data_IF_931772170219
#
_entry.id   IF_931772170219
#
_cell.length_a   1.000
_cell.length_b   1.000
_cell.length_c   1.000
_cell.angle_alpha   90.00
_cell.angle_beta   90.00
_cell.angle_gamma   90.00
#
_symmetry.space_group_name_H-M   'P 1'
#
loop_
_entity.id
_entity.type
_entity.pdbx_description
1 polymer ?
#
# COMPACT_ATOMS: atom_id res chain seq x y z
N UNK A 1 22.60 -14.61 12.94
CA UNK A 1 23.48 -14.78 14.12
C UNK A 1 24.73 -16.12 14.33
N UNK A 2 24.00 -17.00 14.27
CA UNK A 2 25.11 -18.15 14.34
C UNK A 2 26.42 -18.30 13.72
N UNK A 3 26.35 -18.05 12.69
CA UNK A 3 27.19 -18.32 11.35
C UNK A 3 28.15 -16.96 11.54
N UNK A 4 27.55 -15.85 11.79
CA UNK A 4 28.16 -14.23 11.54
C UNK A 4 28.64 -13.88 12.79
N UNK A 5 28.15 -14.56 13.90
CA UNK A 5 28.43 -14.09 15.25
C UNK A 5 28.02 -13.06 15.37
N UNK A 6 27.03 -12.32 15.04
CA UNK A 6 25.93 -10.97 15.19
C UNK A 6 24.73 -11.32 16.05
N UNK A 7 24.62 -10.18 16.94
CA UNK A 7 23.33 -10.61 17.51
C UNK A 7 22.01 -10.64 16.57
N UNK A 8 20.75 -10.95 16.85
CA UNK A 8 19.70 -11.01 16.50
C UNK A 8 18.95 -9.62 16.44
N UNK A 9 19.19 -9.45 14.92
CA UNK A 9 18.67 -7.49 14.73
C UNK A 9 17.03 -7.86 14.74
N UNK A 10 16.66 -6.80 15.46
CA UNK A 10 15.06 -6.74 16.34
C UNK A 10 13.99 -6.40 14.80
N UNK A 11 14.95 -6.08 13.78
CA UNK A 11 14.10 -5.59 12.50
C UNK A 11 12.96 -6.92 12.51
N UNK A 12 13.34 -8.13 12.60
CA UNK A 12 12.07 -8.81 12.25
C UNK A 12 11.17 -8.41 12.59
N UNK A 13 10.70 -8.58 13.90
CA UNK A 13 9.88 -7.67 14.88
C UNK A 13 8.90 -6.94 14.02
N UNK A 14 9.17 -5.94 13.22
CA UNK A 14 8.06 -5.06 12.37
C UNK A 14 8.00 -5.96 10.97
N UNK A 15 8.66 -6.64 10.69
CA UNK A 15 8.04 -7.74 9.39
C UNK A 15 7.05 -8.25 10.20
N UNK A 16 7.57 -8.93 11.18
CA UNK A 16 6.49 -9.90 11.42
C UNK A 16 5.19 -9.36 12.21
N UNK A 17 5.08 -8.42 12.46
CA UNK A 17 4.27 -7.67 12.87
C UNK A 17 3.09 -6.81 11.75
N UNK A 18 3.76 -6.58 10.73
CA UNK A 18 2.71 -5.98 9.69
C UNK A 18 2.29 -7.38 8.34
N UNK A 19 3.51 -8.59 8.54
CA UNK A 19 2.80 -9.20 7.94
C UNK A 19 1.64 -9.73 7.71
N UNK A 20 1.19 -10.14 8.63
CA UNK A 20 -0.06 -11.23 9.52
C UNK A 20 -1.56 -9.57 9.41
N UNK A 21 -1.46 -8.53 8.95
CA UNK A 21 -2.01 -7.41 9.31
C UNK A 21 -2.30 -6.67 7.34
N UNK A 22 -1.54 -7.52 6.71
CA UNK A 22 -1.81 -7.68 4.95
C UNK A 22 -1.73 -8.49 4.28
N UNK A 23 -1.76 -9.69 5.07
CA UNK A 23 -2.38 -11.09 4.20
C UNK A 23 -3.65 -11.48 4.77
N UNK A 24 -4.31 -12.23 3.77
CA UNK A 24 -5.30 -12.81 3.64
C UNK A 24 -5.36 -13.88 5.31
N UNK A 25 -6.59 -13.63 5.90
CA UNK A 25 -6.87 -15.04 7.54
C UNK A 25 -6.26 -16.16 7.03
N UNK A 26 -6.99 -16.76 5.70
CA UNK A 26 -7.20 -17.99 5.66
C UNK A 26 -5.59 -18.65 5.08
N UNK A 27 -4.94 -17.88 4.59
CA UNK A 27 -3.69 -18.65 4.08
C UNK A 27 -2.62 -19.52 4.82
N UNK A 28 -2.67 -20.61 3.98
CA UNK A 28 -1.77 -21.67 4.44
C UNK A 28 -0.38 -21.58 4.95
N UNK A 29 -0.45 -22.06 6.42
CA UNK A 29 1.08 -21.43 6.90
C UNK A 29 1.80 -21.99 6.24
N UNK A 30 2.38 -23.01 5.55
CA UNK A 30 2.95 -23.77 4.67
C UNK A 30 3.49 -22.81 3.24
N UNK A 31 2.60 -21.78 2.53
CA UNK A 31 2.53 -20.85 2.05
C UNK A 31 3.34 -19.39 1.95
N UNK A 32 2.65 -19.65 3.31
CA UNK A 32 3.07 -18.06 4.33
C UNK A 32 4.72 -18.38 4.45
N UNK A 33 4.88 -19.57 5.07
CA UNK A 33 6.42 -19.66 5.34
C UNK A 33 7.57 -19.50 4.12
N UNK A 34 7.10 -20.30 3.13
CA UNK A 34 7.53 -20.13 1.57
C UNK A 34 8.00 -18.57 1.37
N UNK A 35 7.02 -17.80 1.55
CA UNK A 35 6.56 -16.74 1.15
C UNK A 35 7.66 -15.29 2.14
N UNK A 36 7.66 -15.91 3.46
CA UNK A 36 8.50 -15.09 4.45
C UNK A 36 10.17 -15.43 4.18
N UNK A 37 10.35 -16.51 3.66
CA UNK A 37 11.63 -17.26 3.29
C UNK A 37 12.17 -16.34 2.50
N UNK A 38 10.88 -16.24 1.30
CA UNK A 38 11.57 -15.82 0.23
C UNK A 38 11.71 -14.29 0.44
N UNK A 39 10.62 -13.38 0.81
CA UNK A 39 10.17 -11.94 1.27
C UNK A 39 11.89 -11.95 2.23
N UNK A 40 12.07 -12.22 2.75
CA UNK A 40 13.44 -12.13 4.21
C UNK A 40 14.72 -11.91 3.34
N UNK A 41 14.81 -13.21 2.46
CA UNK A 41 16.12 -13.58 1.90
C UNK A 41 16.33 -12.85 0.87
N UNK A 42 16.35 -12.48 -0.10
CA UNK A 42 16.20 -12.00 -1.38
C UNK A 42 15.85 -10.60 -0.81
N UNK A 43 14.86 -10.02 -0.42
CA UNK A 43 14.06 -8.58 -0.03
C UNK A 43 15.59 -7.77 1.10
N UNK A 44 15.84 -8.64 2.41
CA UNK A 44 16.64 -8.08 3.35
C UNK A 44 18.11 -8.68 3.30
N UNK A 45 18.13 -10.26 3.25
CA UNK A 45 19.64 -10.52 3.83
C UNK A 45 20.51 -10.48 2.63
N UNK A 46 20.33 -10.79 1.50
CA UNK A 46 21.16 -10.88 -0.07
C UNK A 46 21.63 -9.52 0.18
N UNK A 47 21.25 -8.42 0.45
CA UNK A 47 21.52 -6.41 0.43
C UNK A 47 22.61 -6.89 2.11
N UNK A 48 22.70 -7.59 2.46
CA UNK A 48 23.55 -7.49 4.06
C UNK A 48 22.52 -7.36 5.05
N UNK A 49 20.96 -7.47 5.24
CA UNK A 49 20.25 -7.70 6.35
C UNK A 49 19.71 -6.24 6.53
N UNK A 50 19.32 -6.32 8.27
CA UNK A 50 18.69 -5.14 8.36
C UNK A 50 19.34 -3.45 8.41
N UNK A 51 18.75 -2.77 7.91
CA UNK A 51 19.04 -0.93 7.28
C UNK A 51 19.89 -1.25 6.01
N UNK A 52 20.08 -3.03 5.01
CA UNK A 52 20.46 -2.42 3.94
C UNK A 52 19.23 -3.00 2.67
N UNK A 53 18.24 -3.29 3.17
CA UNK A 53 17.04 -3.76 2.47
C UNK A 53 17.09 -2.62 1.22
N UNK A 54 16.95 -3.20 0.01
CA UNK A 54 16.52 -2.49 -1.43
C UNK A 54 14.94 -2.34 -0.79
N UNK A 55 14.16 -3.60 -0.93
CA UNK A 55 12.58 -3.65 -0.61
C UNK A 55 12.35 -3.58 0.97
N UNK A 56 11.12 -3.38 0.91
CA UNK A 56 10.86 -3.49 2.18
C UNK A 56 10.32 -5.42 2.21
N UNK A 57 10.58 -5.87 3.56
CA UNK A 57 10.66 -7.42 3.36
C UNK A 57 8.84 -7.59 2.96
N UNK A 58 8.06 -7.27 4.59
CA UNK A 58 6.62 -7.75 4.32
C UNK A 58 5.85 -7.44 2.87
N UNK A 59 6.31 -6.42 1.87
CA UNK A 59 6.20 -6.21 1.10
C UNK A 59 6.60 -6.99 -0.17
N UNK A 60 7.51 -7.56 0.08
CA UNK A 60 8.18 -8.36 -0.90
C UNK A 60 7.65 -9.46 -0.70
N UNK A 61 7.61 -10.25 0.43
CA UNK A 61 6.75 -11.45 0.91
C UNK A 61 4.94 -10.69 -0.07
N UNK A 62 4.35 -10.32 0.63
CA UNK A 62 2.82 -10.32 -0.10
C UNK A 62 2.98 -9.92 -1.41
N UNK A 63 3.96 -9.40 -2.29
CA UNK A 63 4.16 -10.00 -3.62
C UNK A 63 4.16 -11.15 -3.90
N UNK A 64 5.72 -11.66 -3.61
CA UNK A 64 5.83 -13.37 -3.98
C UNK A 64 4.15 -14.10 -3.82
N UNK A 65 3.99 -13.97 -2.39
CA UNK A 65 2.14 -14.59 -2.65
C UNK A 65 1.21 -14.11 -3.75
N UNK A 66 1.49 -12.87 -3.93
CA UNK A 66 0.27 -12.48 -5.06
C UNK A 66 0.67 -12.93 -6.85
N UNK A 67 1.49 -13.22 -6.76
CA UNK A 67 2.59 -13.63 -8.11
C UNK A 67 2.51 -15.04 -8.24
N UNK A 68 2.79 -16.06 -6.96
CA UNK A 68 2.50 -17.40 -7.02
C UNK A 68 1.36 -18.26 -6.46
N UNK A 69 0.83 -17.19 -5.70
CA UNK A 69 -0.84 -18.12 -5.29
C UNK A 69 -1.82 -16.76 -5.42
N UNK A 70 -2.01 -16.54 -5.91
CA UNK A 70 -3.12 -15.50 -6.65
C UNK A 70 -4.41 -16.11 -6.25
N UNK A 71 -4.80 -17.13 -6.69
CA UNK A 71 -6.29 -17.67 -5.71
C UNK A 71 -6.41 -17.38 -4.42
N UNK A 72 -5.19 -17.46 -3.44
CA UNK A 72 -5.34 -17.27 -2.19
C UNK A 72 -5.13 -15.67 -1.84
N UNK A 73 -5.12 -14.90 -2.81
CA UNK A 73 -4.68 -13.49 -2.41
C UNK A 73 -5.70 -12.89 -3.27
N UNK A 74 -6.56 -13.24 -3.53
CA UNK A 74 -7.99 -12.92 -4.38
C UNK A 74 -9.02 -11.85 -3.13
N UNK A 75 -9.43 -11.36 -3.70
CA UNK A 75 -10.14 -10.33 -3.11
C UNK A 75 -11.50 -11.02 -1.85
N UNK A 76 -11.82 -12.30 -2.43
CA UNK A 76 -13.03 -13.14 -1.25
C UNK A 76 -12.77 -13.66 -0.37
N UNK A 77 -11.11 -13.60 0.04
CA UNK A 77 -10.17 -14.53 0.70
C UNK A 77 -9.91 -13.54 2.28
N UNK A 78 -10.12 -11.86 1.99
CA UNK A 78 -10.27 -11.33 3.01
C UNK A 78 -11.38 -11.51 4.33
N UNK A 79 -10.69 -10.37 5.43
CA UNK A 79 -11.25 -10.52 6.77
C UNK A 79 -12.47 -9.95 6.47
N UNK A 80 -13.91 -10.25 6.83
CA UNK A 80 -15.36 -9.80 7.26
C UNK A 80 -15.53 -9.67 8.42
N UNK A 81 -16.32 -8.45 8.83
CA UNK A 81 -17.04 -8.57 9.97
C UNK A 81 -18.11 -9.22 9.91
N UNK A 82 -18.17 -9.74 11.48
CA UNK A 82 -19.78 -11.07 11.30
C UNK A 82 -19.28 -12.53 10.94
N UNK A 83 -18.24 -12.46 10.16
CA UNK A 83 -17.98 -13.69 8.94
C UNK A 83 -18.75 -14.71 10.17
N UNK A 84 -18.42 -14.78 11.89
CA UNK A 84 -19.04 -16.00 12.63
C UNK A 84 -20.79 -15.89 12.31
N UNK A 85 -20.90 -14.93 12.60
CA UNK A 85 -22.74 -14.67 12.29
C UNK A 85 -23.09 -15.27 10.74
N UNK A 86 -22.89 -14.88 10.04
CA UNK A 86 -22.85 -15.20 8.63
C UNK A 86 -22.55 -16.90 8.65
N UNK A 87 -21.60 -17.39 8.61
CA UNK A 87 -21.67 -19.32 8.78
C UNK A 87 -22.61 -19.42 9.38
N UNK A 88 -23.10 -18.91 10.68
CA UNK A 88 -23.90 -19.69 11.29
C UNK A 88 -25.38 -19.45 10.35
N UNK A 89 -25.72 -18.20 10.01
CA UNK A 89 -26.69 -18.16 9.41
C UNK A 89 -26.80 -19.23 7.76
N UNK A 90 -25.94 -19.28 7.07
CA UNK A 90 -25.08 -20.09 6.51
C UNK A 90 -25.77 -21.56 6.32
N UNK A 91 -25.29 -21.75 7.66
CA UNK A 91 -25.81 -23.29 7.98
C UNK A 91 -27.34 -23.49 8.79
N UNK A 92 -27.82 -22.45 9.33
CA UNK A 92 -29.28 -22.25 9.31
C UNK A 92 -29.99 -22.29 7.99
N UNK A 93 -29.52 -22.37 6.74
CA UNK A 93 -29.96 -22.36 5.42
C UNK A 93 -30.60 -20.83 5.00
N UNK A 94 -30.35 -19.67 5.69
CA UNK A 94 -30.79 -18.72 5.30
C UNK A 94 -29.52 -18.31 3.81
N UNK A 95 -30.34 -17.84 2.60
CA UNK A 95 -29.25 -17.19 1.47
C UNK A 95 -29.47 -15.80 1.93
N UNK A 96 -27.43 -15.65 2.25
CA UNK A 96 -27.22 -14.86 2.73
C UNK A 96 -26.25 -14.35 0.83
N UNK A 97 -26.58 -14.44 0.33
CA UNK A 97 -25.89 -13.84 -1.43
C UNK A 97 -25.82 -12.35 -0.96
N UNK A 98 -26.03 -11.61 0.01
CA UNK A 98 -26.01 -9.99 -0.14
C UNK A 98 -24.40 -9.63 1.04
N UNK A 99 -23.77 -11.06 1.48
CA UNK A 99 -22.57 -10.61 2.27
C UNK A 99 -21.47 -11.19 1.75
N UNK A 100 -21.33 -11.77 0.53
CA UNK A 100 -20.14 -12.54 0.14
C UNK A 100 -18.83 -11.57 0.48
N UNK A 101 -17.78 -12.14 0.73
CA UNK A 101 -16.85 -11.66 1.06
C UNK A 101 -15.67 -10.41 0.29
N UNK A 102 -16.35 -10.40 -0.94
CA UNK A 102 -15.27 -9.20 -1.85
C UNK A 102 -15.34 -7.87 -1.42
N UNK A 103 -14.57 -7.28 -1.46
CA UNK A 103 -13.57 -6.27 -1.30
C UNK A 103 -14.57 -5.05 -1.90
N UNK A 104 -15.03 -3.82 -1.05
CA UNK A 104 -15.28 -2.56 -2.14
C UNK A 104 -14.50 -2.48 -3.16
N UNK A 105 -13.25 -2.65 -3.26
CA UNK A 105 -12.46 -1.99 -4.87
C UNK A 105 -13.29 -3.35 -5.32
N UNK A 106 -13.22 -4.45 -5.36
CA UNK A 106 -13.49 -5.51 -6.20
C UNK A 106 -14.83 -5.17 -6.61
N UNK A 107 -15.85 -5.14 -5.88
CA UNK A 107 -17.36 -4.61 -6.04
C UNK A 107 -17.77 -3.68 -7.36
N UNK A 108 -16.45 -2.46 -6.91
CA UNK A 108 -16.63 -1.10 -7.89
C UNK A 108 -15.91 -2.04 -9.44
N UNK A 109 -14.75 -2.45 -9.34
CA UNK A 109 -14.02 -3.13 -10.35
C UNK A 109 -14.58 -4.30 -11.35
N UNK A 110 -15.98 -4.84 -10.68
CA UNK A 110 -17.10 -5.49 -11.32
C UNK A 110 -18.00 -4.54 -11.43
N UNK A 111 -18.21 -3.17 -11.55
CA UNK A 111 -19.26 -2.14 -12.07
C UNK A 111 -20.24 -2.61 -10.95
N UNK A 112 -20.57 -3.58 -9.62
CA UNK A 112 -21.16 -3.73 -8.59
C UNK A 112 -21.67 -2.22 -7.74
N UNK A 113 -22.89 -2.62 -7.34
CA UNK A 113 -23.56 -1.08 -6.45
C UNK A 113 -22.72 -1.58 -4.68
N UNK A 114 -21.82 -0.44 -4.16
CA UNK A 114 -21.86 -0.85 -3.00
C UNK A 114 -22.10 -0.56 -1.99
N UNK A 115 -23.10 -1.78 -1.19
CA UNK A 115 -23.53 -1.26 -0.07
C UNK A 115 -23.32 -0.86 1.18
N UNK A 116 -21.69 -0.69 1.47
CA UNK A 116 -21.41 0.02 2.47
C UNK A 116 -21.53 1.48 2.19
N UNK A 117 -21.81 2.40 3.58
CA UNK A 117 -21.95 3.86 4.02
C UNK A 117 -20.59 4.23 4.08
N UNK A 118 -19.92 5.53 4.14
CA UNK A 118 -18.79 6.20 3.91
C UNK A 118 -18.43 5.86 5.62
N UNK A 119 -19.28 6.12 6.47
CA UNK A 119 -19.41 5.68 7.93
C UNK A 119 -18.50 4.25 8.02
N UNK A 120 -18.96 3.59 7.98
CA UNK A 120 -18.51 1.94 8.00
C UNK A 120 -17.06 1.89 7.12
N UNK A 121 -16.83 2.54 5.99
CA UNK A 121 -15.62 2.24 5.46
C UNK A 121 -14.83 3.52 6.38
N UNK A 122 -15.24 4.10 7.62
CA UNK A 122 -14.41 5.01 7.90
C UNK A 122 -13.71 4.34 9.78
N UNK A 123 -14.88 3.59 9.66
CA UNK A 123 -14.59 2.78 11.09
C UNK A 123 -14.02 0.98 11.07
N UNK A 124 -13.75 0.99 9.96
CA UNK A 124 -13.70 -0.24 9.27
C UNK A 124 -14.64 -1.54 9.70
N UNK A 125 -15.81 -1.44 9.24
CA UNK A 125 -17.35 -2.32 9.27
C UNK A 125 -16.88 -2.45 7.23
N UNK A 126 -15.88 -3.12 6.81
CA UNK A 126 -15.90 -3.46 5.62
C UNK A 126 -14.68 -4.65 5.34
N UNK A 127 -15.42 -5.51 4.60
CA UNK A 127 -14.47 -6.41 4.08
C UNK A 127 -12.66 -6.02 3.96
N UNK A 128 -12.03 -6.89 4.36
CA UNK A 128 -10.76 -6.24 3.40
C UNK A 128 -9.68 -6.85 4.58
N UNK A 129 -8.18 -6.54 4.32
CA UNK A 129 -7.09 -7.15 5.27
C UNK A 129 -7.14 -6.29 6.20
N UNK A 130 -6.65 -7.05 7.64
CA UNK A 130 -6.88 -6.67 9.08
C UNK A 130 -5.88 -5.51 9.09
N UNK A 131 -4.95 -5.04 8.94
CA UNK A 131 -4.51 -4.06 8.73
C UNK A 131 -5.06 -2.38 7.70
N UNK A 132 -6.05 -2.45 6.90
CA UNK A 132 -6.51 -1.68 6.33
C UNK A 132 -7.60 -1.44 6.86
N UNK A 133 -8.83 -2.06 7.46
CA UNK A 133 -9.83 -1.40 7.45
C UNK A 133 -10.23 -0.23 8.08
N UNK A 134 -9.55 -0.51 9.49
CA UNK A 134 -9.87 1.27 10.47
C UNK A 134 -9.36 2.21 9.93
N UNK A 135 -10.04 2.95 9.25
CA UNK A 135 -9.10 4.28 8.84
C UNK A 135 -8.78 5.40 10.22
N UNK A 136 -9.81 5.06 10.87
CA UNK A 136 -9.92 5.77 12.44
C UNK A 136 -8.60 5.50 13.38
N UNK A 137 -8.31 3.82 12.97
CA UNK A 137 -6.75 3.69 14.09
C UNK A 137 -5.25 4.04 13.33
N UNK A 138 -5.42 3.74 12.19
CA UNK A 138 -4.65 3.87 11.21
C UNK A 138 -4.20 5.54 11.11
N UNK A 139 -4.78 6.53 11.13
CA UNK A 139 -4.79 7.90 11.57
C UNK A 139 -4.15 7.99 13.05
N UNK A 140 -4.72 7.62 13.82
CA UNK A 140 -4.23 7.33 15.30
C UNK A 140 -2.54 7.14 15.32
N UNK A 141 -2.11 6.29 14.47
CA UNK A 141 -0.74 5.59 14.33
C UNK A 141 0.16 6.81 13.55
N UNK A 142 -0.87 7.18 12.24
CA UNK A 142 0.39 8.37 11.96
C UNK A 142 0.65 9.22 12.71
N UNK A 143 -0.61 10.02 13.70
CA UNK A 143 -0.23 11.00 14.33
C UNK A 143 1.00 10.41 15.63
N UNK A 144 0.74 9.36 15.98
CA UNK A 144 2.03 8.52 16.92
C UNK A 144 3.43 8.46 15.92
N UNK A 145 3.24 7.78 14.69
CA UNK A 145 4.50 8.15 14.20
C UNK A 145 4.93 9.70 14.01
N UNK A 146 4.20 10.13 13.65
CA UNK A 146 4.97 11.61 13.02
C UNK A 146 5.24 12.49 14.40
N UNK A 147 4.36 12.35 15.77
CA UNK A 147 4.34 12.99 16.76
C UNK A 147 6.14 12.23 17.39
N UNK A 148 6.47 10.80 17.03
CA UNK A 148 8.02 10.30 17.75
C UNK A 148 8.96 10.60 16.63
N UNK A 149 8.47 11.39 15.75
CA UNK A 149 8.84 11.44 14.11
C UNK A 149 10.14 10.28 14.01
N UNK A 150 9.38 9.40 13.74
CA UNK A 150 9.71 7.55 13.32
C UNK A 150 9.37 7.77 12.10
N UNK A 151 7.74 8.15 11.82
CA UNK A 151 7.48 8.27 10.11
C UNK A 151 7.60 9.43 9.69
N UNK A 152 7.63 9.92 8.53
CA UNK A 152 8.21 11.31 7.71
C UNK A 152 6.69 11.47 6.74
N UNK A 153 6.49 12.85 7.89
CA UNK A 153 5.21 13.37 7.88
C UNK A 153 4.72 13.59 5.39
N UNK A 154 5.86 14.19 5.42
CA UNK A 154 5.91 14.61 4.02
C UNK A 154 6.02 13.54 2.80
N UNK A 155 6.20 12.40 3.34
CA UNK A 155 6.02 11.71 2.55
C UNK A 155 4.32 11.02 2.35
N UNK A 156 3.83 10.98 4.09
CA UNK A 156 1.98 10.37 4.08
C UNK A 156 1.61 11.72 3.48
N UNK A 157 1.23 13.15 3.67
CA UNK A 157 1.28 13.81 3.03
C UNK A 157 1.30 13.69 1.51
N UNK A 158 2.41 13.95 0.70
CA UNK A 158 2.30 13.77 -0.56
C UNK A 158 2.34 12.15 -1.37
N UNK A 159 2.11 11.37 -0.53
CA UNK A 159 1.47 10.12 -0.90
C UNK A 159 -0.21 10.67 -1.18
N UNK A 160 -0.82 10.90 -0.20
CA UNK A 160 -1.88 11.27 -0.56
C UNK A 160 -2.68 12.88 -1.24
N UNK A 161 -1.60 13.26 -1.62
CA UNK A 161 -1.61 14.39 -2.56
C UNK A 161 -1.51 14.03 -3.79
N UNK A 162 -0.64 12.58 -4.16
CA UNK A 162 -0.41 11.87 -5.40
C UNK A 162 -1.75 11.24 -5.66
N UNK A 163 -2.38 10.36 -4.87
CA UNK A 163 -3.51 9.79 -5.38
C UNK A 163 -4.77 10.94 -5.17
N UNK A 164 -4.98 11.78 -4.26
CA UNK A 164 -6.27 12.49 -5.08
C UNK A 164 -5.68 13.14 -6.55
N UNK A 165 -4.90 13.87 -6.42
CA UNK A 165 -4.37 14.01 -8.09
C UNK A 165 -4.78 13.44 -9.38
N UNK A 166 -4.25 12.12 -8.93
CA UNK A 166 -4.42 10.30 -10.57
C UNK A 166 -6.11 10.15 -10.38
N UNK A 167 -6.98 10.63 -8.92
CA UNK A 167 -8.10 10.54 -8.63
C UNK A 167 -9.06 11.31 -9.50
N UNK A 168 -8.76 12.49 -9.23
CA UNK A 168 -9.28 14.13 -9.86
C UNK A 168 -9.24 13.60 -11.35
N UNK A 169 -8.14 13.37 -12.14
CA UNK A 169 -7.39 12.90 -13.56
C UNK A 169 -8.41 12.06 -14.05
N UNK A 170 -8.88 10.93 -13.52
CA UNK A 170 -9.68 9.98 -13.63
C UNK A 170 -11.28 10.42 -13.91
N UNK A 171 -11.62 11.33 -12.51
CA UNK A 171 -13.06 11.37 -12.54
C UNK A 171 -13.35 12.75 -14.16
N UNK A 172 -11.77 13.49 -13.72
CA UNK A 172 -12.08 14.26 -15.47
C UNK A 172 -12.41 13.83 -16.32
N UNK A 173 -12.06 12.71 -16.76
CA UNK A 173 -11.60 11.61 -18.31
C UNK A 173 -13.16 11.23 -17.89
N UNK A 174 -14.08 10.82 -17.23
CA UNK A 174 -14.89 9.86 -16.70
C UNK A 174 -16.29 11.25 -17.31
N UNK A 175 -15.97 12.70 -16.55
CA UNK A 175 -17.21 13.64 -16.80
C UNK A 175 -16.78 14.19 -18.26
N UNK A 176 -15.79 14.38 -18.86
CA UNK A 176 -15.20 14.65 -20.13
C UNK A 176 -16.19 13.50 -21.46
N UNK A 177 -16.66 12.32 -20.67
CA UNK A 177 -17.20 11.51 -21.76
C UNK A 177 -16.28 10.71 -22.71
N UNK A 178 -15.10 10.46 -22.00
CA UNK A 178 -13.86 9.69 -22.67
C UNK A 178 -14.20 8.44 -22.95
N UNK A 179 -14.82 8.02 -21.39
CA UNK A 179 -14.94 6.70 -21.35
C UNK A 179 -15.93 6.13 -20.95
N UNK A 180 -17.15 4.88 -22.16
CA UNK A 180 -18.22 4.87 -21.71
C UNK A 180 -18.56 3.98 -20.11
N UNK A 181 -19.88 3.89 -19.91
CA UNK A 181 -20.08 3.05 -19.05
C UNK A 181 -19.78 1.52 -19.21
N UNK A 182 -20.06 1.14 -20.64
CA UNK A 182 -19.85 -0.49 -21.00
C UNK A 182 -18.11 -1.33 -20.87
N UNK A 183 -17.24 0.24 -20.01
CA UNK A 183 -15.37 -0.11 -20.35
C UNK A 183 -15.58 -0.61 -19.15
N UNK A 184 -14.66 -1.98 -19.05
CA UNK A 184 -14.21 -2.16 -17.83
C UNK A 184 -13.42 -1.36 -16.97
N UNK A 185 -13.05 -0.54 -17.02
CA UNK A 185 -11.91 0.52 -16.43
C UNK A 185 -13.28 1.55 -15.53
N UNK A 186 -14.42 1.85 -16.43
CA UNK A 186 -15.48 3.07 -15.55
C UNK A 186 -16.14 2.59 -14.01
N UNK A 187 -16.20 1.70 -13.67
CA UNK A 187 -16.57 1.27 -11.99
C UNK A 187 -15.46 1.86 -11.33
N UNK A 188 -13.76 1.60 -11.53
CA UNK A 188 -13.24 2.64 -10.75
C UNK A 188 -13.03 3.81 -11.13
N UNK A 189 -12.75 4.08 -12.07
CA UNK A 189 -12.46 5.65 -12.48
C UNK A 189 -13.48 6.56 -11.93
N UNK A 190 -14.47 6.15 -12.02
CA UNK A 190 -15.92 6.63 -11.52
C UNK A 190 -15.90 7.18 -9.75
N UNK A 191 -15.09 6.03 -9.25
CA UNK A 191 -15.26 6.26 -8.44
C UNK A 191 -14.47 7.75 -7.39
N UNK A 192 -15.54 8.35 -6.74
CA UNK A 192 -15.14 10.27 -6.21
C UNK A 192 -13.55 10.02 -5.68
N UNK A 193 -12.74 10.81 -6.36
CA UNK A 193 -11.35 11.04 -6.12
C UNK A 193 -10.65 10.97 -4.61
N UNK A 194 -11.85 11.03 -3.95
CA UNK A 194 -11.55 11.68 -1.90
C UNK A 194 -11.50 10.44 -1.50
N UNK A 195 -13.16 9.50 -1.94
CA UNK A 195 -13.12 7.86 -2.01
C UNK A 195 -11.85 7.14 -2.06
N UNK A 196 -11.06 7.18 -2.80
CA UNK A 196 -10.17 6.10 -2.95
C UNK A 196 -8.89 6.28 -1.92
N UNK A 197 -8.76 7.09 -0.72
CA UNK A 197 -8.31 7.53 0.60
C UNK A 197 -9.15 6.50 1.33
N UNK A 198 -10.27 5.90 1.44
CA UNK A 198 -11.16 5.31 2.39
C UNK A 198 -11.28 3.97 2.19
N UNK A 199 -10.93 3.45 0.72
CA UNK A 199 -10.96 2.48 0.02
C UNK A 199 -10.05 1.79 -0.02
N UNK A 200 -9.80 0.74 0.92
CA UNK A 200 -8.45 -0.15 0.43
C UNK A 200 -6.89 0.00 1.40
N UNK A 201 -6.27 -0.02 1.21
CA UNK A 201 -5.08 0.19 1.80
C UNK A 201 -3.73 1.28 1.42
N UNK A 202 -4.33 2.17 0.79
CA UNK A 202 -3.81 3.33 0.30
C UNK A 202 -2.91 4.29 1.81
N UNK A 203 -4.49 4.68 2.73
CA UNK A 203 -3.83 4.66 3.75
C UNK A 203 -3.09 4.14 4.63
N UNK A 204 -2.99 2.49 4.54
CA UNK A 204 -2.19 2.31 5.76
C UNK A 204 -0.85 2.01 5.30
N UNK A 205 -0.99 1.82 3.49
CA UNK A 205 0.61 1.55 2.66
C UNK A 205 1.36 2.88 2.70
N UNK A 206 0.46 4.38 3.06
CA UNK A 206 1.19 5.84 2.94
C UNK A 206 1.62 5.58 4.54
N UNK A 207 1.43 5.26 5.54
CA UNK A 207 1.95 5.50 6.74
C UNK A 207 2.43 4.52 7.32
N UNK A 208 2.62 3.06 6.96
CA UNK A 208 3.28 2.26 7.78
C UNK A 208 4.32 1.30 6.70
N UNK A 209 4.16 1.79 5.54
CA UNK A 209 4.84 1.17 4.62
C UNK A 209 5.97 2.07 3.69
N UNK A 210 5.19 3.36 3.50
CA UNK A 210 5.77 3.80 2.36
C UNK A 210 6.85 4.68 3.38
N UNK A 211 6.38 4.70 4.88
CA UNK A 211 7.64 5.57 5.77
C UNK A 211 8.75 4.59 6.10
N UNK A 212 8.59 3.43 5.99
CA UNK A 212 10.05 2.79 5.99
C UNK A 212 10.96 3.30 5.92
N UNK A 213 11.71 3.77 6.95
CA UNK A 213 13.46 4.77 6.85
C UNK A 213 14.06 4.45 6.49
N UNK A 214 14.40 3.15 5.81
CA UNK A 214 15.61 2.08 5.32
C UNK A 214 15.56 2.13 3.68
N UNK A 215 13.94 1.90 3.14
CA UNK A 215 13.58 1.52 2.00
C UNK A 215 13.17 2.90 1.43
N UNK A 216 12.72 4.21 1.97
CA UNK A 216 12.05 5.39 1.48
C UNK A 216 13.65 6.20 1.22
N UNK A 217 13.07 7.45 0.28
CA UNK A 217 14.05 8.78 0.08
C UNK A 217 14.40 9.47 1.17
N UNK A 218 15.71 9.49 1.51
CA UNK A 218 16.31 10.02 2.38
C UNK A 218 16.26 11.73 2.78
N UNK A 219 16.51 12.22 1.24
CA UNK A 219 16.73 13.48 0.89
C UNK A 219 14.85 14.55 1.42
N UNK A 220 14.85 15.36 1.85
CA UNK A 220 13.69 16.02 2.26
C UNK A 220 12.74 16.26 0.53
N UNK A 221 13.15 16.90 -0.30
CA UNK A 221 12.78 16.90 -1.74
C UNK A 221 12.17 15.36 -2.16
N UNK A 222 13.41 14.75 -2.34
CA UNK A 222 13.00 13.45 -2.86
C UNK A 222 11.79 12.40 -1.99
N UNK A 223 11.54 12.92 -1.07
CA UNK A 223 10.50 12.08 0.23
C UNK A 223 9.02 12.87 -0.41
N UNK A 224 8.99 13.78 -1.15
CA UNK A 224 7.86 14.58 -1.75
C UNK A 224 7.46 14.22 -3.44
N UNK A 225 8.42 13.51 -4.07
CA UNK A 225 8.74 13.40 -5.03
C UNK A 225 8.19 11.73 -4.88
N UNK A 226 8.87 11.00 -4.18
CA UNK A 226 8.42 9.76 -4.04
C UNK A 226 7.61 9.70 -3.26
N UNK A 227 6.83 9.92 -2.71
CA UNK A 227 5.35 9.74 -2.03
C UNK A 227 4.19 10.56 -2.81
N UNK A 228 4.74 11.41 -3.50
CA UNK A 228 3.89 11.63 -4.82
C UNK A 228 3.56 10.70 -5.80
N UNK A 229 4.76 10.16 -5.97
CA UNK A 229 4.58 9.17 -7.06
C UNK A 229 4.59 7.63 -6.75
N UNK A 230 4.24 7.37 -5.35
CA UNK A 230 3.25 6.42 -4.58
C UNK A 230 2.08 6.52 -4.76
N UNK A 231 1.68 7.44 -4.42
CA UNK A 231 0.25 7.99 -4.68
C UNK A 231 -0.78 7.57 -5.84
N UNK A 232 0.47 8.74 -6.89
CA UNK A 232 -0.17 8.87 -8.19
C UNK A 232 -0.24 7.31 -8.89
N UNK A 233 0.81 6.95 -9.14
CA UNK A 233 0.95 4.94 -9.32
C UNK A 233 -0.07 4.34 -8.42
N UNK A 234 -0.30 4.37 -7.40
CA UNK A 234 -1.34 3.68 -6.36
C UNK A 234 -2.67 3.50 -7.56
N UNK A 235 -3.18 4.51 -7.73
CA UNK A 235 -4.34 4.95 -8.23
C UNK A 235 -4.38 4.34 -9.71
N UNK A 236 -3.65 4.89 -10.65
CA UNK A 236 -3.15 4.45 -11.83
C UNK A 236 -3.02 2.56 -11.59
N UNK A 237 -2.29 1.75 -10.81
CA UNK A 237 -2.34 0.52 -11.06
C UNK A 237 -3.80 0.01 -10.94
N UNK A 238 -4.63 0.24 -9.72
CA UNK A 238 -5.66 0.32 -9.33
C UNK A 238 -7.25 0.16 -10.60
N UNK A 239 -6.71 1.36 -10.95
CA UNK A 239 -7.40 1.39 -12.26
C UNK A 239 -7.45 0.28 -13.43
N UNK A 240 -6.31 0.28 -13.74
CA UNK A 240 -5.79 -0.54 -15.10
C UNK A 240 -5.22 -2.20 -14.72
N UNK A 241 -5.43 -2.16 -13.61
CA UNK A 241 -5.17 -3.83 -12.93
C UNK A 241 -6.20 -4.33 -11.87
N UNK A 242 -7.36 -4.57 -12.63
CA UNK A 242 -8.58 -5.06 -11.96
C UNK A 242 -7.96 -6.29 -11.41
N UNK A 243 -7.42 -7.08 -11.50
CA UNK A 243 -7.15 -8.13 -10.90
C UNK A 243 -6.34 -7.99 -9.54
N UNK A 244 -5.94 -6.85 -9.04
CA UNK A 244 -4.99 -6.28 -8.11
C UNK A 244 -5.29 -5.07 -7.80
N UNK A 245 -6.59 -4.80 -7.16
CA UNK A 245 -7.25 -3.45 -7.64
C UNK A 245 -6.93 -2.35 -6.39
N UNK A 246 -6.01 -3.15 -5.37
CA UNK A 246 -5.21 -2.26 -4.00
C UNK A 246 -4.51 -1.38 -5.34
N UNK A 247 -3.34 -1.85 -5.37
CA UNK A 247 -2.20 -1.09 -6.43
C UNK A 247 -1.06 -0.20 -5.25
N UNK A 248 -1.96 -0.04 -4.10
CA UNK A 248 -0.45 0.57 -3.67
C UNK A 248 1.18 0.12 -3.18
N UNK A 249 0.77 -1.29 -2.27
CA UNK A 249 2.02 -2.36 -2.54
C UNK A 249 2.88 -2.51 -3.39
N UNK A 250 2.27 -2.48 -4.65
CA UNK A 250 3.46 -2.70 -5.98
C UNK A 250 3.65 -1.27 -6.10
N UNK A 251 3.33 -0.37 -5.75
CA UNK A 251 3.77 1.02 -6.44
C UNK A 251 4.50 1.60 -5.44
N UNK A 252 4.83 1.21 -4.26
CA UNK A 252 5.69 1.56 -2.90
C UNK A 252 6.91 0.77 -3.39
N UNK A 253 6.45 -0.60 -3.65
CA UNK A 253 7.99 -1.45 -4.33
C UNK A 253 8.45 -0.97 -5.34
N UNK A 254 8.19 -0.35 -6.43
CA UNK A 254 8.24 0.24 -7.71
C UNK A 254 9.14 1.59 -6.93
N UNK A 255 8.65 2.21 -6.26
CA UNK A 255 9.63 3.34 -5.97
C UNK A 255 10.58 3.43 -4.68
N UNK A 256 10.38 2.19 -4.17
CA UNK A 256 11.69 1.83 -3.40
C UNK A 256 12.94 1.57 -4.14
N UNK A 257 12.75 0.66 -5.55
CA UNK A 257 13.80 0.61 -6.21
C UNK A 257 14.30 2.18 -6.97
N UNK A 258 13.29 3.07 -7.30
CA UNK A 258 13.79 4.36 -7.51
C UNK A 258 13.98 5.42 -6.58
N UNK A 259 13.81 5.02 -5.26
CA UNK A 259 14.26 6.16 -4.37
C UNK A 259 15.75 6.06 -4.29
N UNK A 260 16.83 5.49 -4.41
CA UNK A 260 18.01 5.62 -4.19
C UNK A 260 18.19 6.84 -5.44
N UNK A 261 17.89 6.42 -6.39
CA UNK A 261 18.24 7.29 -8.04
C UNK A 261 17.34 8.56 -7.54
N UNK A 262 15.86 8.74 -7.30
CA UNK A 262 15.27 10.32 -6.91
C UNK A 262 16.12 11.14 -5.42
N UNK A 263 17.02 10.14 -5.02
CA UNK A 263 18.09 11.24 -4.24
C UNK A 263 19.40 11.11 -4.76
N UNK A 264 19.78 10.69 -5.80
CA UNK A 264 21.02 10.71 -6.37
C UNK A 264 20.61 12.58 -6.82
N UNK A 265 19.71 12.38 -7.75
CA UNK A 265 19.72 14.04 -8.76
C UNK A 265 19.19 15.07 -7.62
N UNK A 266 18.33 14.49 -6.79
CA UNK A 266 18.11 15.69 -5.42
C UNK A 266 19.91 16.23 -4.93
N UNK A 267 20.51 15.48 -4.60
CA UNK A 267 21.99 15.62 -4.27
C UNK A 267 22.63 16.57 -4.97
N UNK A 268 22.35 15.64 -6.46
CA UNK A 268 23.41 16.82 -7.68
C UNK A 268 22.87 18.05 -8.04
N UNK A 269 21.47 18.31 -7.78
CA UNK A 269 21.12 19.60 -7.98
C UNK A 269 21.48 20.59 -6.45
N UNK A 270 21.81 19.91 -5.80
CA UNK A 270 21.79 20.60 -4.65
C UNK A 270 23.59 21.22 -4.54
N UNK A 271 24.29 19.94 -5.23
CA UNK A 271 26.14 20.50 -5.45
C UNK A 271 25.95 21.55 -6.43
N UNK A 272 25.16 21.14 -7.54
CA UNK A 272 25.64 22.31 -8.85
C UNK A 272 25.11 23.62 -7.72
N UNK A 273 23.75 23.72 -7.57
CA UNK A 273 23.58 25.32 -6.66
C UNK A 273 24.78 25.39 -5.84
N UNK A 274 25.03 24.88 -4.96
CA UNK A 274 26.65 25.34 -4.34
C UNK A 274 27.71 25.82 -4.85
N UNK A 275 28.01 24.99 -5.96
CA UNK A 275 28.97 25.30 -6.90
C UNK A 275 28.97 26.69 -7.81
N UNK A 276 27.77 26.67 -7.89
CA UNK A 276 27.15 28.26 -8.70
C UNK A 276 27.22 29.13 -7.44
N UNK A 277 27.56 29.32 -6.41
CA UNK A 277 27.27 30.33 -5.31
C UNK A 277 28.93 30.76 -4.89
N UNK A 278 29.47 29.47 -5.19
CA UNK A 278 31.28 29.68 -4.94
C UNK A 278 32.17 30.64 -6.15
N UNK A 279 31.28 30.22 -7.78
CA UNK A 279 31.83 30.85 -8.39
C UNK A 279 31.42 32.08 -8.43
N UNK A 280 30.64 32.53 -8.33
CA UNK A 280 29.92 34.32 -7.80
C UNK A 280 30.79 34.46 -6.00
N UNK A 281 31.16 34.31 -5.28
CA UNK A 281 32.23 34.71 -4.72
C UNK A 281 33.68 34.47 -4.92
N UNK A 282 33.95 34.19 -6.36
CA UNK A 282 35.69 34.26 -6.42
C UNK A 282 35.57 34.97 -7.71
N UNK A 283 34.00 35.53 -8.50
CA UNK A 283 34.12 36.48 -9.33
C UNK A 283 34.26 38.04 -8.72
#
# INVERSE_FOLDING_TARGET
>A
AIIKGHEVEEGYLVTGMIVPLIVPVDIPLWMLTVAVIFGVVIGKEVFGGTGMNILNPALTIRAFLFFAYPTWMSGDKVWVHGAVERDQAIAAGQNLDAISGETILGSYAQGNSVVYDYWDMFWGIIPGSVGETSKFLIIIGALFLIFTKMGSWRIIVSTLVGALVMGLIFNGVVDAGWIGESSKFYGLMSVPFWQHLIIGSILFGAVYMATDPVTASQTNKGKWIYGFLIGFLSIMIRVFNPAYPEGVFLAILLMNVFAPTIDHYVVQGNVKKRMKRLKVKTA
#
